data_IF_112615297647
#
_entry.id   IF_112615297647
#
_cell.length_a   1.000
_cell.length_b   1.000
_cell.length_c   1.000
_cell.angle_alpha   90.00
_cell.angle_beta   90.00
_cell.angle_gamma   90.00
#
_symmetry.space_group_name_H-M   'P 1'
#
loop_
_entity.id
_entity.type
_entity.pdbx_description
1 polymer ?
#
# COMPACT_ATOMS: atom_id res chain seq x y z
N UNK A 1 24.98 18.51 -26.95
CA UNK A 1 23.47 17.67 -26.67
C UNK A 1 22.69 17.98 -26.16
N UNK A 2 21.74 18.78 -26.15
CA UNK A 2 20.57 19.17 -25.72
C UNK A 2 20.23 17.96 -24.20
N UNK A 3 19.90 17.63 -23.33
CA UNK A 3 19.59 17.16 -22.81
C UNK A 3 17.86 16.82 -23.15
N UNK A 4 17.23 16.06 -23.80
CA UNK A 4 15.65 15.77 -24.41
C UNK A 4 15.12 15.99 -23.14
N UNK A 5 14.60 16.83 -23.02
CA UNK A 5 13.54 16.26 -21.31
C UNK A 5 12.59 14.99 -21.62
N UNK A 6 13.08 13.69 -21.16
CA UNK A 6 12.44 12.77 -20.54
C UNK A 6 11.26 13.16 -20.22
N UNK A 7 10.37 12.65 -20.59
CA UNK A 7 9.00 13.32 -19.91
C UNK A 7 8.67 12.08 -18.88
N UNK A 8 8.53 12.23 -17.71
CA UNK A 8 8.12 11.77 -16.64
C UNK A 8 6.58 11.64 -15.81
N UNK A 9 6.61 10.55 -14.44
CA UNK A 9 5.68 10.74 -14.18
C UNK A 9 5.32 12.29 -13.87
N UNK A 10 3.81 12.45 -13.33
CA UNK A 10 2.99 13.40 -13.17
C UNK A 10 2.61 13.40 -11.65
N UNK A 11 3.93 14.04 -10.20
CA UNK A 11 3.33 13.94 -9.53
C UNK A 11 2.18 14.22 -8.90
N UNK A 12 1.98 15.75 -9.04
CA UNK A 12 0.71 16.82 -9.02
C UNK A 12 -0.51 16.42 -9.86
N UNK A 13 0.01 15.40 -10.50
CA UNK A 13 -1.38 14.75 -11.15
C UNK A 13 -1.68 13.19 -10.88
N UNK A 14 -0.94 12.47 -9.71
CA UNK A 14 -0.93 11.30 -9.18
C UNK A 14 -0.98 10.39 -10.62
N UNK A 15 -0.15 10.98 -11.74
CA UNK A 15 -0.37 10.37 -13.03
C UNK A 15 0.71 9.47 -13.73
N UNK A 16 0.98 8.10 -14.05
CA UNK A 16 2.23 7.52 -14.21
C UNK A 16 2.33 7.63 -15.28
N UNK A 17 3.71 7.89 -15.87
CA UNK A 17 3.73 7.78 -17.36
C UNK A 17 4.06 6.59 -17.60
N UNK A 18 3.38 6.16 -19.24
CA UNK A 18 2.83 4.86 -19.94
C UNK A 18 4.67 4.96 -20.42
N UNK A 19 4.76 3.19 -20.96
CA UNK A 19 5.81 3.01 -22.07
C UNK A 19 5.79 3.74 -23.10
N UNK A 20 4.75 4.27 -24.05
CA UNK A 20 4.38 4.91 -25.00
C UNK A 20 5.27 6.41 -25.14
N UNK A 21 5.65 7.13 -23.67
CA UNK A 21 6.29 8.34 -23.40
C UNK A 21 4.96 9.10 -23.56
N UNK A 22 3.96 8.99 -24.07
CA UNK A 22 2.65 9.79 -24.57
C UNK A 22 1.54 9.70 -23.41
N UNK A 23 0.95 8.67 -23.39
CA UNK A 23 0.29 8.44 -22.60
C UNK A 23 -0.04 8.35 -21.02
N UNK A 24 -0.52 8.28 -19.95
CA UNK A 24 -0.38 8.13 -18.21
C UNK A 24 -1.90 7.13 -17.85
N UNK A 25 -1.21 6.48 -16.96
CA UNK A 25 -2.19 5.94 -15.53
C UNK A 25 -2.54 6.31 -14.56
N UNK A 26 -4.06 6.54 -14.19
CA UNK A 26 -4.57 6.91 -12.94
C UNK A 26 -4.83 5.72 -12.04
N UNK A 27 -4.81 6.00 -10.84
CA UNK A 27 -5.15 4.65 -10.19
C UNK A 27 -5.75 5.41 -9.25
N UNK A 28 -7.09 5.58 -8.42
CA UNK A 28 -7.87 6.05 -7.13
C UNK A 28 -7.93 5.05 -6.29
N UNK A 29 -7.70 5.50 -5.31
CA UNK A 29 -7.69 5.10 -3.77
C UNK A 29 -8.78 3.89 -3.88
N UNK A 30 -8.79 2.50 -3.10
CA UNK A 30 -9.92 1.65 -3.39
C UNK A 30 -9.50 0.82 -2.04
N UNK A 31 -9.78 1.42 -0.81
CA UNK A 31 -9.17 0.79 0.72
C UNK A 31 -9.73 -0.50 0.44
N UNK A 32 -8.65 -1.27 0.94
CA UNK A 32 -8.72 -2.98 1.21
C UNK A 32 -8.74 -3.64 -0.13
N UNK A 33 -9.00 -2.76 -1.25
CA UNK A 33 -9.50 -3.66 -2.72
C UNK A 33 -11.04 -4.14 -2.54
N UNK A 34 -11.69 -3.62 -1.48
CA UNK A 34 -13.14 -3.51 -1.33
C UNK A 34 -13.55 -2.50 -2.38
N UNK A 35 -14.55 -2.94 -3.22
CA UNK A 35 -15.62 -1.85 -4.36
C UNK A 35 -16.83 -2.78 -4.09
N UNK A 36 -17.40 -1.68 -4.50
CA UNK A 36 -18.95 -1.77 -5.09
C UNK A 36 -19.46 -1.39 -6.59
N UNK A 37 -20.34 -2.16 -7.34
CA UNK A 37 -20.90 -2.36 -8.31
C UNK A 37 -20.74 -0.80 -9.36
N UNK A 38 -21.24 0.17 -8.23
CA UNK A 38 -21.12 1.52 -8.65
C UNK A 38 -19.59 2.08 -8.61
N UNK A 39 -18.80 1.72 -8.18
CA UNK A 39 -17.43 2.24 -8.08
C UNK A 39 -16.69 1.38 -9.56
N UNK A 40 -17.48 -0.22 -9.76
CA UNK A 40 -16.41 -0.76 -11.28
C UNK A 40 -17.69 0.11 -11.98
N UNK A 41 -18.91 0.27 -12.23
CA UNK A 41 -19.66 1.07 -13.47
C UNK A 41 -18.56 2.09 -13.61
N UNK A 42 -18.48 3.48 -12.54
CA UNK A 42 -17.92 4.48 -12.89
C UNK A 42 -16.64 3.99 -13.38
N UNK A 43 -15.65 3.29 -13.17
CA UNK A 43 -14.15 2.83 -13.43
C UNK A 43 -14.76 3.11 -14.91
N UNK A 44 -15.17 2.49 -15.51
CA UNK A 44 -15.72 1.72 -17.30
C UNK A 44 -15.75 2.63 -17.51
N UNK A 45 -17.45 3.26 -17.62
CA UNK A 45 -17.43 4.98 -17.82
C UNK A 45 -16.09 5.88 -18.36
N UNK A 46 -15.36 6.23 -17.25
CA UNK A 46 -14.51 6.98 -17.65
C UNK A 46 -13.30 6.06 -18.64
N UNK A 47 -13.16 5.00 -18.42
CA UNK A 47 -12.08 4.01 -18.92
C UNK A 47 -12.62 4.24 -20.76
N UNK A 48 -14.18 3.74 -20.55
CA UNK A 48 -14.42 4.25 -21.85
C UNK A 48 -14.58 5.85 -22.82
N UNK A 49 -15.02 6.48 -21.62
CA UNK A 49 -15.12 8.06 -22.54
C UNK A 49 -13.80 9.25 -22.59
N UNK A 50 -13.12 8.11 -22.15
CA UNK A 50 -11.48 8.62 -22.60
C UNK A 50 -10.83 8.29 -23.00
N UNK A 51 -11.00 6.96 -23.38
CA UNK A 51 -10.36 5.93 -24.39
C UNK A 51 -9.13 5.53 -23.41
N UNK A 52 -9.19 5.07 -22.54
CA UNK A 52 -8.30 4.27 -21.77
C UNK A 52 -7.97 2.62 -22.59
N UNK A 53 -6.74 2.64 -22.57
CA UNK A 53 -6.22 1.51 -22.68
C UNK A 53 -6.73 0.37 -22.32
N UNK A 54 -6.73 0.08 -21.27
CA UNK A 54 -6.78 -0.75 -20.14
C UNK A 54 -7.80 -0.64 -18.53
N UNK A 55 -8.12 -1.16 -17.93
CA UNK A 55 -8.63 -1.25 -16.63
C UNK A 55 -7.26 -2.39 -16.15
N UNK A 56 -6.82 -1.86 -14.96
CA UNK A 56 -5.50 -2.89 -14.77
C UNK A 56 -5.94 -3.34 -13.37
N UNK A 57 -6.68 -4.26 -12.87
CA UNK A 57 -5.88 -4.68 -11.30
C UNK A 57 -4.86 -4.77 -11.11
N UNK A 58 -4.22 -4.02 -10.45
CA UNK A 58 -2.78 -4.47 -9.67
C UNK A 58 -2.61 -4.97 -7.99
N UNK A 59 -1.63 -5.83 -8.13
CA UNK A 59 -1.30 -6.17 -6.59
C UNK A 59 -1.34 -5.48 -5.28
N UNK A 60 -1.59 -4.42 -5.71
CA UNK A 60 -1.93 -3.63 -4.32
C UNK A 60 -3.53 -3.47 -4.31
N UNK A 61 -4.51 -4.39 -4.75
CA UNK A 61 -5.69 -4.51 -4.55
C UNK A 61 -6.67 -3.28 -5.16
N UNK A 62 -5.85 -2.54 -6.24
CA UNK A 62 -6.39 -1.59 -6.84
C UNK A 62 -6.67 -1.37 -8.26
N UNK A 63 -7.76 -0.70 -9.06
CA UNK A 63 -7.43 -0.78 -10.42
C UNK A 63 -7.31 0.16 -10.99
N UNK A 64 -5.79 0.22 -11.54
CA UNK A 64 -5.57 1.31 -12.78
C UNK A 64 -6.11 1.50 -14.16
N UNK A 65 -6.92 2.65 -14.05
CA UNK A 65 -6.93 3.17 -15.88
C UNK A 65 -5.90 3.58 -16.78
N UNK A 66 -5.21 2.75 -17.45
CA UNK A 66 -4.00 2.99 -18.27
C UNK A 66 -4.44 3.39 -19.82
N UNK A 67 -3.54 4.67 -20.33
CA UNK A 67 -3.81 4.68 -21.65
C UNK A 67 -4.47 6.35 -21.78
N UNK A 68 -4.68 7.00 -20.52
CA UNK A 68 -5.00 8.02 -20.68
C UNK A 68 -4.37 9.30 -21.26
N UNK A 69 -4.73 10.51 -21.94
CA UNK A 69 -3.59 11.10 -22.97
C UNK A 69 -4.14 12.18 -21.58
N UNK A 70 -2.52 13.15 -21.85
CA UNK A 70 -2.36 13.95 -20.79
C UNK A 70 -3.04 15.33 -20.40
N UNK A 71 -3.90 16.02 -21.48
CA UNK A 71 -4.91 17.05 -21.62
C UNK A 71 -6.19 16.09 -20.96
N UNK A 72 -6.60 15.20 -20.82
CA UNK A 72 -7.86 14.43 -20.56
C UNK A 72 -7.81 14.47 -19.04
N UNK A 73 -6.30 14.02 -18.37
CA UNK A 73 -6.58 14.00 -16.86
C UNK A 73 -7.12 14.61 -15.36
N UNK A 74 -7.29 15.81 -16.12
CA UNK A 74 -7.97 16.25 -14.93
C UNK A 74 -9.41 16.33 -14.77
N UNK A 75 -9.78 16.11 -16.45
CA UNK A 75 -11.29 15.86 -16.02
C UNK A 75 -11.77 14.50 -16.53
N UNK A 76 -10.67 13.50 -16.59
CA UNK A 76 -10.91 11.93 -15.89
C UNK A 76 -10.94 11.91 -13.92
N UNK A 77 -10.26 12.77 -13.57
CA UNK A 77 -10.06 12.63 -11.99
C UNK A 77 -10.70 13.28 -11.78
N UNK A 78 -11.48 14.62 -12.04
CA UNK A 78 -12.71 15.09 -11.60
C UNK A 78 -14.57 14.33 -12.08
N UNK A 79 -13.87 13.99 -12.71
CA UNK A 79 -15.34 13.04 -13.34
C UNK A 79 -15.34 11.64 -12.08
N UNK A 80 -14.35 11.60 -12.11
CA UNK A 80 -14.38 9.80 -11.31
C UNK A 80 -14.32 10.42 -10.19
N UNK A 81 -14.08 11.43 -9.10
CA UNK A 81 -14.64 11.96 -8.17
C UNK A 81 -13.94 11.58 -7.01
N UNK A 82 -12.77 10.76 -6.97
CA UNK A 82 -11.87 9.85 -5.88
C UNK A 82 -10.90 10.26 -5.58
N UNK A 83 -10.30 10.10 -4.44
CA UNK A 83 -9.00 10.47 -4.13
C UNK A 83 -7.97 9.38 -4.93
N UNK A 84 -6.45 10.43 -5.12
CA UNK A 84 -5.20 9.44 -5.70
C UNK A 84 -4.88 8.27 -4.95
N UNK A 85 -4.97 7.24 -5.37
CA UNK A 85 -4.34 6.16 -4.86
C UNK A 85 -2.89 5.49 -4.24
N UNK A 86 -2.24 7.12 -3.71
CA UNK A 86 -0.69 6.85 -3.51
C UNK A 86 -0.23 5.49 -4.11
N UNK A 87 -0.34 5.86 -6.23
CA UNK A 87 0.76 5.14 -6.40
C UNK A 87 2.03 5.06 -7.24
N UNK A 88 2.46 6.37 -7.24
CA UNK A 88 3.72 7.03 -6.55
C UNK A 88 4.39 7.46 -5.66
N UNK A 89 5.34 7.83 -5.73
CA UNK A 89 6.16 8.86 -4.30
C UNK A 89 6.50 7.52 -2.93
N UNK A 90 7.66 8.64 -2.14
CA UNK A 90 7.97 8.16 -1.40
C UNK A 90 7.17 7.98 0.70
N UNK A 91 5.90 6.87 0.20
CA UNK A 91 4.48 7.08 1.14
C UNK A 91 4.27 5.91 1.46
N UNK A 92 3.36 5.68 2.21
CA UNK A 92 2.48 4.68 2.40
C UNK A 92 1.49 4.43 1.18
N UNK A 93 1.86 3.15 0.44
CA UNK A 93 1.48 2.99 -0.60
C UNK A 93 0.41 2.05 -0.81
N UNK A 94 -0.02 1.40 -0.11
CA UNK A 94 -1.16 0.19 -0.02
C UNK A 94 -0.72 -0.43 1.48
N UNK A 95 -2.07 -0.27 2.38
CA UNK A 95 -2.67 -1.61 2.97
C UNK A 95 -3.40 -2.71 2.12
N UNK A 96 -2.71 -3.73 1.94
CA UNK A 96 -3.45 -5.16 1.50
C UNK A 96 -4.21 -5.84 2.67
N UNK A 97 -5.22 -5.96 2.30
CA UNK A 97 -6.39 -6.55 3.29
C UNK A 97 -6.81 -7.78 2.54
N UNK A 98 -6.83 -8.78 3.21
CA UNK A 98 -7.32 -10.51 3.27
C UNK A 98 -8.97 -10.11 3.56
N UNK A 99 -10.00 -11.08 3.42
CA UNK A 99 -11.42 -10.92 3.26
C UNK A 99 -11.77 -11.31 4.72
N UNK A 100 -10.67 -11.79 5.76
CA UNK A 100 -10.52 -11.82 7.50
C UNK A 100 -12.11 -12.68 7.98
N UNK A 101 -12.27 -12.69 9.15
CA UNK A 101 -13.65 -12.79 9.46
C UNK A 101 -14.92 -12.26 8.81
N UNK A 102 -14.42 -11.18 8.43
CA UNK A 102 -15.88 -10.41 7.82
C UNK A 102 -16.15 -11.15 6.30
N UNK A 103 -15.66 -11.98 5.16
CA UNK A 103 -16.26 -12.92 4.28
C UNK A 103 -15.65 -14.57 4.68
N UNK A 104 -14.41 -14.71 5.30
CA UNK A 104 -13.73 -15.90 4.96
C UNK A 104 -13.81 -16.30 5.94
N UNK A 105 -14.58 -18.30 5.82
CA UNK A 105 -14.85 -19.30 7.38
C UNK A 105 -13.37 -19.49 7.91
N UNK A 106 -12.59 -19.30 6.93
CA UNK A 106 -10.72 -19.40 7.81
C UNK A 106 -10.42 -18.83 8.51
N UNK A 107 -10.96 -17.05 8.37
CA UNK A 107 -10.17 -16.08 9.33
C UNK A 107 -10.36 -16.61 10.95
N UNK A 108 -9.38 -15.80 11.34
CA UNK A 108 -9.02 -15.97 12.64
C UNK A 108 -9.36 -14.86 13.42
N UNK A 109 -8.87 -13.85 12.76
CA UNK A 109 -9.00 -12.13 13.15
C UNK A 109 -9.78 -11.46 12.08
N UNK A 110 -10.46 -10.35 12.44
CA UNK A 110 -11.01 -9.46 11.70
C UNK A 110 -9.89 -8.11 10.76
N UNK A 111 -9.27 -9.24 9.71
CA UNK A 111 -8.37 -7.93 8.84
C UNK A 111 -9.28 -6.99 8.07
N UNK A 112 -10.61 -7.05 7.93
CA UNK A 112 -11.07 -6.04 7.23
C UNK A 112 -11.20 -4.82 8.16
N UNK A 113 -12.13 -4.73 9.48
CA UNK A 113 -11.64 -4.02 10.68
C UNK A 113 -10.46 -3.07 10.64
N UNK A 114 -9.63 -4.08 11.13
CA UNK A 114 -8.26 -3.50 11.47
C UNK A 114 -7.78 -2.96 10.62
N UNK A 115 -7.01 -3.63 9.09
CA UNK A 115 -6.62 -3.34 7.74
C UNK A 115 -7.47 -1.73 7.69
N UNK A 116 -8.73 -1.12 7.37
CA UNK A 116 -9.14 -0.47 6.79
C UNK A 116 -8.78 1.05 8.20
N UNK A 117 -8.88 0.26 9.36
CA UNK A 117 -8.45 1.66 10.56
C UNK A 117 -6.91 2.15 9.96
N UNK A 118 -5.85 0.99 9.87
CA UNK A 118 -4.30 1.43 9.24
C UNK A 118 -4.65 2.39 7.73
N UNK A 119 -5.29 1.77 6.95
CA UNK A 119 -5.23 2.38 5.68
C UNK A 119 -6.16 4.21 6.16
N UNK A 120 -7.25 4.38 6.68
CA UNK A 120 -7.48 5.47 6.97
C UNK A 120 -6.27 6.57 7.31
N UNK A 121 -5.80 5.92 8.59
CA UNK A 121 -4.63 6.87 9.14
C UNK A 121 -3.08 6.76 8.54
N UNK A 122 -3.06 6.31 8.01
CA UNK A 122 -1.54 5.78 7.22
C UNK A 122 -2.06 6.09 5.39
N UNK A 123 -2.65 5.81 5.01
CA UNK A 123 -2.26 5.71 3.52
C UNK A 123 -2.48 7.21 3.14
N UNK A 124 -1.03 7.20 1.89
CA UNK A 124 -0.55 8.57 1.21
C UNK A 124 0.68 9.30 2.02
N UNK A 125 0.41 8.31 3.22
CA UNK A 125 1.50 9.35 4.40
C UNK A 125 3.02 9.14 3.71
N UNK A 126 3.88 10.79 3.85
CA UNK A 126 5.06 10.26 3.49
C UNK A 126 5.66 9.86 4.39
N UNK A 127 6.93 8.64 3.58
CA UNK A 127 7.83 8.29 4.45
C UNK A 127 9.22 8.58 3.93
N UNK A 128 10.07 8.34 4.72
CA UNK A 128 11.49 8.21 3.65
C UNK A 128 11.91 7.30 2.92
N UNK A 129 11.06 6.18 2.51
CA UNK A 129 10.98 5.10 1.08
C UNK A 129 9.70 5.15 0.80
N UNK A 130 9.14 4.09 0.25
CA UNK A 130 7.53 3.70 -0.30
C UNK A 130 7.37 2.51 0.30
N UNK A 131 6.16 2.44 1.22
CA UNK A 131 6.22 1.28 2.15
C UNK A 131 4.53 0.83 2.11
N UNK A 132 5.09 -0.14 2.62
CA UNK A 132 3.58 -1.21 2.21
C UNK A 132 3.02 -2.42 3.59
N UNK A 133 1.79 -1.91 3.98
CA UNK A 133 1.22 -2.78 5.31
C UNK A 133 0.49 -3.81 4.33
N UNK A 134 0.19 -5.05 5.34
CA UNK A 134 -0.63 -5.99 4.92
C UNK A 134 -0.86 -6.41 6.29
N UNK A 135 -2.44 -6.78 5.94
CA UNK A 135 -3.14 -7.32 7.09
C UNK A 135 -4.10 -8.59 6.50
N UNK A 136 -3.63 -9.72 7.33
CA UNK A 136 -4.71 -10.81 7.01
C UNK A 136 -4.71 -11.51 8.59
N UNK A 137 -6.35 -12.14 7.98
CA UNK A 137 -7.01 -12.57 9.20
C UNK A 137 -6.75 -14.29 9.78
N UNK A 138 -5.65 -14.86 8.70
CA UNK A 138 -4.93 -16.12 9.13
C UNK A 138 -3.72 -15.94 8.72
N UNK A 139 -3.28 -17.40 8.98
CA UNK A 139 -1.83 -17.82 8.75
C UNK A 139 -1.61 -18.03 6.91
N UNK A 140 -2.43 -18.12 6.64
CA UNK A 140 -2.61 -18.58 5.20
C UNK A 140 -1.94 -16.82 4.74
N UNK A 141 -2.07 -15.82 4.84
CA UNK A 141 -1.45 -15.25 4.55
C UNK A 141 -1.90 -14.36 3.07
N UNK A 142 -3.01 -14.31 2.88
CA UNK A 142 -3.42 -14.10 1.25
C UNK A 142 -2.84 -12.82 1.00
N UNK A 143 -2.75 -11.75 2.15
CA UNK A 143 -2.42 -10.33 1.72
C UNK A 143 -0.48 -10.18 1.70
N UNK A 144 0.32 -11.39 1.75
CA UNK A 144 1.32 -11.75 1.88
C UNK A 144 2.22 -10.96 2.86
N UNK A 145 2.13 -10.77 4.54
CA UNK A 145 2.21 -9.94 5.33
C UNK A 145 3.84 -9.94 5.80
N UNK A 146 4.31 -10.97 5.38
CA UNK A 146 5.71 -11.34 5.87
C UNK A 146 7.08 -10.69 4.82
N UNK A 147 5.91 -10.49 3.84
CA UNK A 147 6.99 -9.50 2.58
C UNK A 147 6.38 -8.01 2.69
N UNK A 148 5.69 -7.54 3.13
CA UNK A 148 5.37 -6.24 3.27
C UNK A 148 6.37 -5.57 4.58
N UNK A 149 6.53 -4.06 4.16
CA UNK A 149 7.12 -3.03 5.45
C UNK A 149 6.65 -3.59 6.66
N UNK A 150 5.66 -3.71 6.93
CA UNK A 150 5.17 -3.95 7.78
C UNK A 150 3.79 -4.67 7.42
N UNK A 151 3.60 -6.32 8.63
CA UNK A 151 3.14 -7.46 8.23
C UNK A 151 2.08 -7.76 9.67
N UNK A 152 1.17 -7.77 9.03
CA UNK A 152 0.19 -8.61 10.74
C UNK A 152 -0.72 -9.45 9.89
N UNK A 153 -0.63 -10.95 10.92
CA UNK A 153 -1.15 -11.77 10.96
C UNK A 153 -2.43 -12.20 11.74
N UNK A 154 -3.39 -13.01 11.53
CA UNK A 154 -4.01 -13.01 13.13
C UNK A 154 -4.06 -14.39 13.17
N UNK A 155 -3.87 -14.90 14.27
CA UNK A 155 -3.91 -16.00 15.35
C UNK A 155 -4.88 -16.53 16.14
N UNK A 156 -5.55 -17.52 16.78
CA UNK A 156 -6.15 -17.95 17.66
C UNK A 156 -6.16 -16.89 18.73
N UNK A 157 -4.84 -16.44 19.21
CA UNK A 157 -5.07 -15.55 20.12
C UNK A 157 -4.32 -14.63 20.09
N UNK A 158 -4.86 -13.49 18.70
CA UNK A 158 -4.38 -12.44 18.68
C UNK A 158 -3.69 -12.35 17.11
N UNK A 159 -3.15 -11.07 17.38
CA UNK A 159 -2.28 -10.85 15.74
C UNK A 159 -0.56 -11.10 15.67
N UNK A 160 -0.13 -11.32 15.14
CA UNK A 160 1.45 -11.17 15.11
C UNK A 160 1.61 -9.96 14.15
N UNK A 161 2.71 -9.24 14.44
CA UNK A 161 3.06 -8.54 13.66
C UNK A 161 5.11 -8.60 13.16
N UNK A 162 4.73 -8.70 12.23
CA UNK A 162 6.10 -8.32 11.45
C UNK A 162 6.41 -7.15 10.94
N UNK A 163 8.00 -7.10 10.64
CA UNK A 163 8.83 -5.82 10.01
C UNK A 163 10.23 -6.31 9.39
N UNK A 164 10.39 -5.08 8.19
CA UNK A 164 11.29 -5.21 7.20
C UNK A 164 11.37 -6.13 6.07
N UNK A 165 9.79 -6.66 5.39
CA UNK A 165 9.66 -7.44 4.58
C UNK A 165 9.87 -6.73 3.11
N UNK A 166 10.44 -7.25 2.20
CA UNK A 166 10.92 -6.81 1.27
C UNK A 166 10.20 -7.70 -0.44
N UNK A 167 9.54 -7.68 -0.73
CA UNK A 167 9.12 -8.77 -2.59
C UNK A 167 9.98 -7.40 -3.75
N UNK A 168 10.69 -6.53 -3.72
CA UNK A 168 11.47 -5.98 -4.44
C UNK A 168 13.09 -7.03 -4.88
N UNK A 169 13.61 -5.99 -5.79
CA UNK A 169 15.11 -6.45 -6.16
C UNK A 169 15.82 -7.61 -5.06
N UNK A 170 16.03 -6.89 -4.31
CA UNK A 170 16.55 -7.71 -2.93
C UNK A 170 15.18 -8.28 -2.00
N UNK A 171 14.68 -9.63 -2.32
CA UNK A 171 13.78 -9.41 -1.40
C UNK A 171 14.17 -9.92 0.30
N UNK A 172 13.40 -9.52 0.79
CA UNK A 172 13.39 -10.00 2.26
C UNK A 172 11.97 -10.53 2.89
N UNK A 173 12.27 -11.46 3.94
CA UNK A 173 11.41 -12.11 4.98
C UNK A 173 11.09 -11.16 5.47
N UNK A 174 10.24 -10.07 6.30
CA UNK A 174 10.04 -9.44 7.50
C UNK A 174 10.07 -10.70 8.71
N UNK A 175 10.66 -9.76 9.65
CA UNK A 175 10.94 -10.32 11.65
C UNK A 175 10.12 -10.49 11.95
N UNK A 176 9.13 -11.17 12.67
CA UNK A 176 7.86 -11.42 13.84
C UNK A 176 9.05 -10.91 14.53
N UNK A 177 8.48 -9.60 15.19
CA UNK A 177 8.53 -8.67 16.07
C UNK A 177 7.90 -8.35 17.32
N UNK A 178 6.47 -9.08 16.91
CA UNK A 178 5.31 -8.81 18.51
C UNK A 178 4.38 -10.41 18.17
N UNK A 179 3.97 -10.44 19.12
CA UNK A 179 2.76 -11.93 19.29
C UNK A 179 1.63 -11.80 19.85
N UNK A 180 0.65 -12.32 19.90
CA UNK A 180 -0.55 -12.28 19.91
C UNK A 180 -1.29 -11.41 21.04
N UNK A 181 -1.00 -10.31 20.05
CA UNK A 181 -1.57 -8.50 19.99
C UNK A 181 -3.11 -8.18 20.05
N UNK A 182 -3.57 -7.89 20.74
CA UNK A 182 -4.84 -7.18 20.35
C UNK A 182 -5.07 -6.30 19.35
N UNK A 183 -5.63 -5.89 18.57
CA UNK A 183 -6.09 -5.17 17.91
C UNK A 183 -5.42 -3.35 18.23
N UNK A 184 -5.96 -3.25 19.15
CA UNK A 184 -5.54 -1.80 19.77
C UNK A 184 -3.71 -1.83 20.32
N UNK A 185 -2.93 -3.00 20.37
CA UNK A 185 -1.94 -3.29 21.00
C UNK A 185 -1.26 -3.00 19.28
N UNK A 186 -1.97 -3.97 18.24
CA UNK A 186 -1.69 -3.72 17.12
C UNK A 186 -1.16 -2.00 16.38
N UNK A 187 -2.51 -1.24 16.49
CA UNK A 187 -2.50 -0.26 16.35
C UNK A 187 -1.37 0.83 17.05
N UNK A 188 -1.38 0.64 17.93
CA UNK A 188 -0.52 1.58 18.83
C UNK A 188 1.31 1.05 18.54
N UNK A 189 1.56 -0.25 18.53
CA UNK A 189 2.76 -0.48 18.07
C UNK A 189 2.98 -0.29 16.46
N UNK A 190 1.84 -0.17 15.45
CA UNK A 190 1.93 0.44 14.32
C UNK A 190 2.67 1.95 13.74
N UNK A 191 2.06 2.61 14.99
CA UNK A 191 2.42 3.74 15.49
C UNK A 191 4.04 3.92 15.85
N UNK A 192 4.06 3.25 16.81
CA UNK A 192 5.59 3.14 17.43
C UNK A 192 6.74 2.88 15.90
N UNK A 193 6.52 1.75 15.56
CA UNK A 193 6.96 1.31 13.95
C UNK A 193 7.17 2.63 13.14
N UNK A 194 6.00 3.45 12.43
CA UNK A 194 6.33 4.57 11.63
C UNK A 194 6.91 6.05 12.05
N UNK A 195 6.63 6.14 13.61
CA UNK A 195 7.06 7.05 14.25
C UNK A 195 8.80 6.63 13.95
N UNK A 196 9.73 5.55 14.41
CA UNK A 196 10.45 5.52 14.55
C UNK A 196 11.54 5.14 13.34
N UNK A 197 10.47 4.95 12.47
CA UNK A 197 10.77 4.61 11.05
C UNK A 197 10.97 6.53 10.25
N UNK A 198 10.27 7.08 10.35
CA UNK A 198 10.25 8.72 10.00
C UNK A 198 11.60 9.58 10.65
N UNK A 199 12.16 9.02 12.20
CA UNK A 199 13.08 9.49 13.02
C UNK A 199 14.79 9.09 12.17
N UNK A 200 14.51 8.12 11.39
CA UNK A 200 15.71 7.41 10.48
C UNK A 200 16.49 8.16 10.03
N UNK A 201 15.96 9.29 9.04
CA UNK A 201 16.79 10.30 8.05
C UNK A 201 17.26 9.66 7.24
N UNK A 202 17.69 8.90 6.85
CA UNK A 202 17.80 8.32 5.19
C UNK A 202 16.47 7.64 4.33
N UNK A 203 17.05 8.00 2.77
CA UNK A 203 15.74 7.46 2.23
C UNK A 203 15.96 5.49 2.22
N UNK A 204 15.72 5.29 2.79
CA UNK A 204 16.02 3.49 2.59
C UNK A 204 14.55 2.66 3.51
N UNK A 205 14.28 2.07 2.46
CA UNK A 205 13.05 0.98 3.02
C UNK A 205 13.57 0.23 4.43
N UNK A 206 12.57 0.09 5.10
CA UNK A 206 12.78 0.18 6.57
C UNK A 206 13.63 -1.65 6.61
N UNK A 207 13.33 -2.49 6.06
CA UNK A 207 14.07 -3.87 6.05
C UNK A 207 15.79 -3.42 5.90
N UNK A 208 15.67 -2.73 5.09
CA UNK A 208 17.86 -1.97 5.13
C UNK A 208 17.56 -1.09 6.33
N UNK A 209 17.04 -0.86 7.02
CA UNK A 209 17.46 0.43 8.15
C UNK A 209 17.93 -0.98 8.80
N UNK A 210 16.82 -1.89 9.55
CA UNK A 210 16.72 -2.76 10.50
C UNK A 210 18.35 -3.97 9.99
N UNK A 211 18.63 -3.99 8.93
CA UNK A 211 19.60 -4.24 8.80
C UNK A 211 20.77 -3.69 8.82
N UNK A 212 20.94 -2.49 9.02
CA UNK A 212 21.93 -1.55 9.35
C UNK A 212 22.29 -1.32 10.65
N UNK A 213 20.96 -0.91 11.39
CA UNK A 213 20.93 -1.14 12.93
C UNK A 213 21.09 -2.27 14.01
N UNK A 214 20.40 -3.49 13.25
CA UNK A 214 20.37 -4.81 13.67
C UNK A 214 18.65 -4.70 14.49
N UNK A 215 17.97 -5.66 14.18
CA UNK A 215 16.77 -6.15 14.46
C UNK A 215 16.65 -5.72 16.68
N UNK A 216 17.74 -6.13 17.35
CA UNK A 216 16.99 -5.82 18.76
C UNK A 216 17.51 -4.13 18.91
N UNK A 217 17.81 -3.70 18.96
CA UNK A 217 18.40 -1.90 18.43
C UNK A 217 16.82 -1.61 17.77
N UNK A 218 16.20 -2.00 17.04
CA UNK A 218 14.85 -1.76 15.90
C UNK A 218 14.07 -1.98 17.53
N UNK A 219 13.86 -3.58 17.69
CA UNK A 219 12.89 -3.53 19.13
C UNK A 219 12.87 -2.59 20.33
N UNK A 220 14.31 -2.65 20.60
CA UNK A 220 13.95 -1.29 21.99
C UNK A 220 13.83 -0.13 21.18
N UNK A 221 14.05 0.29 19.97
CA UNK A 221 13.75 1.78 19.40
C UNK A 221 12.48 1.86 19.51
N UNK A 222 11.29 0.86 19.40
CA UNK A 222 9.65 0.79 19.54
C UNK A 222 9.45 0.44 20.92
N UNK A 223 10.39 0.24 21.37
CA UNK A 223 9.29 -0.06 22.77
C UNK A 223 8.92 -2.00 22.86
N UNK A 224 9.80 -2.91 22.25
CA UNK A 224 9.14 -4.64 22.77
C UNK A 224 10.68 -4.81 23.06
#
# INVERSE_FOLDING_TARGET
MTKEYVKGDLPEKAAILQRDGETYAIAPHIPGGIVYPETLRKLADIAEKYGAAALKVTSAQRIAVVGLKEEDLDSAWGELGMKPGAAIGLCVRSVKICPGTTFCKRGKQDSVGLGLKLDEKYHGMQLPSKFKMGVSGCQNSCSETIIKDVGIVGTAKGFNVSVGGNAGPRPRLGEVVAKDLSEEQVLDLVERIINFYKGYGKSKRIGAMIDEIGIEKFKEGVGL
#
